data_IF_340260272754
#
_entry.id   IF_340260272754
#
_cell.length_a   1.000
_cell.length_b   1.000
_cell.length_c   1.000
_cell.angle_alpha   90.00
_cell.angle_beta   90.00
_cell.angle_gamma   90.00
#
_symmetry.space_group_name_H-M   'P 1'
#
loop_
_entity.id
_entity.type
_entity.pdbx_description
1 polymer ?
#
# COMPACT_ATOMS: atom_id res chain seq x y z
N UNK A 1 -21.26 -9.10 3.45
CA UNK A 1 -21.78 -8.20 2.69
C UNK A 1 -22.53 -7.05 3.50
N UNK A 2 -23.27 -7.05 4.76
CA UNK A 2 -24.07 -5.73 5.13
C UNK A 2 -23.36 -4.50 5.73
N UNK A 3 -21.83 -5.28 6.71
CA UNK A 3 -21.07 -4.55 6.89
C UNK A 3 -20.59 -3.63 6.54
N UNK A 4 -19.92 -3.76 5.26
CA UNK A 4 -18.94 -2.43 4.24
C UNK A 4 -20.13 -2.11 4.03
N UNK A 5 -21.24 -2.17 3.76
CA UNK A 5 -22.57 -0.80 2.89
C UNK A 5 -22.75 -0.31 3.50
N UNK A 6 -22.72 -0.52 5.38
CA UNK A 6 -23.32 0.50 6.41
C UNK A 6 -22.20 1.63 5.92
N UNK A 7 -20.81 0.80 6.15
CA UNK A 7 -19.53 1.63 6.73
C UNK A 7 -19.60 2.96 5.45
N UNK A 8 -19.90 2.59 4.40
CA UNK A 8 -19.57 3.26 3.22
C UNK A 8 -20.98 4.19 2.92
N UNK A 9 -22.65 3.71 3.42
CA UNK A 9 -23.22 4.73 3.45
C UNK A 9 -22.88 5.84 4.97
N UNK A 10 -22.33 5.32 5.92
CA UNK A 10 -21.87 6.35 7.06
C UNK A 10 -20.71 7.56 6.52
N UNK A 11 -19.92 6.41 5.84
CA UNK A 11 -18.47 7.52 4.97
C UNK A 11 -18.95 8.76 3.97
N UNK A 12 -20.10 8.01 3.38
CA UNK A 12 -21.00 9.52 2.32
C UNK A 12 -21.64 10.45 3.33
N UNK A 13 -22.11 10.10 4.45
CA UNK A 13 -22.96 11.17 5.26
C UNK A 13 -22.17 12.18 5.89
N UNK A 14 -20.71 11.90 5.88
CA UNK A 14 -19.74 12.51 6.69
C UNK A 14 -19.97 14.13 5.56
N UNK A 15 -19.67 15.35 6.60
CA UNK A 15 -19.34 16.53 5.99
C UNK A 15 -17.95 16.90 5.87
N UNK A 16 -17.54 17.81 4.73
CA UNK A 16 -16.48 18.14 4.33
C UNK A 16 -15.12 17.83 5.17
N UNK A 17 -15.51 18.30 6.66
CA UNK A 17 -14.49 18.37 7.66
C UNK A 17 -14.19 16.99 8.30
N UNK A 18 -15.46 15.96 8.34
CA UNK A 18 -15.16 14.62 9.12
C UNK A 18 -14.87 14.21 7.83
N UNK A 19 -14.92 14.28 6.68
CA UNK A 19 -14.47 13.25 5.54
C UNK A 19 -12.78 13.34 5.35
N UNK A 20 -11.98 14.65 5.74
CA UNK A 20 -11.26 15.29 5.83
C UNK A 20 -10.26 14.67 6.71
N UNK A 21 -10.72 14.71 8.26
CA UNK A 21 -10.32 14.16 9.10
C UNK A 21 -10.26 12.13 8.62
N UNK A 22 -11.02 11.90 8.37
CA UNK A 22 -11.30 9.89 7.91
C UNK A 22 -10.50 9.56 6.86
N UNK A 23 -10.00 10.85 6.24
CA UNK A 23 -9.09 10.27 5.09
C UNK A 23 -8.08 9.84 5.67
N UNK A 24 -7.30 11.29 6.59
CA UNK A 24 -5.98 11.52 7.34
C UNK A 24 -5.94 9.78 7.84
N UNK A 25 -6.44 9.66 8.92
CA UNK A 25 -6.67 8.22 9.80
C UNK A 25 -6.43 7.29 8.63
N UNK A 26 -7.32 6.92 7.76
CA UNK A 26 -7.61 5.75 7.17
C UNK A 26 -5.92 5.64 6.45
N UNK A 27 -5.66 6.66 5.92
CA UNK A 27 -4.31 6.57 5.34
C UNK A 27 -3.05 6.16 5.81
N UNK A 28 -3.19 6.26 7.26
CA UNK A 28 -2.38 5.46 8.20
C UNK A 28 -2.68 4.15 8.31
N UNK A 29 -3.78 3.96 8.75
CA UNK A 29 -4.13 2.43 9.04
C UNK A 29 -4.41 1.54 7.87
N UNK A 30 -4.53 1.93 6.49
CA UNK A 30 -4.24 1.11 4.82
C UNK A 30 -2.81 0.61 5.11
N UNK A 31 -2.00 1.94 5.08
CA UNK A 31 -0.47 1.72 5.02
C UNK A 31 0.10 0.79 6.40
N UNK A 32 -0.14 0.59 7.68
CA UNK A 32 0.46 -0.23 7.96
C UNK A 32 -0.32 -1.91 7.37
N UNK A 33 -1.43 -2.19 7.32
CA UNK A 33 -1.80 -3.26 6.38
C UNK A 33 -0.83 -3.75 5.49
N UNK A 34 -0.42 -2.81 4.15
CA UNK A 34 0.07 -2.59 3.47
C UNK A 34 1.42 -2.95 3.72
N UNK A 35 2.31 -2.43 4.90
CA UNK A 35 3.73 -2.46 5.22
C UNK A 35 3.79 -4.15 5.73
N UNK A 36 2.88 -4.31 6.43
CA UNK A 36 2.98 -6.32 7.25
C UNK A 36 3.01 -6.78 5.71
N UNK A 37 1.71 -6.68 4.58
CA UNK A 37 2.19 -7.13 3.51
C UNK A 37 2.94 -7.18 2.95
N UNK A 38 4.06 -6.18 2.39
CA UNK A 38 4.91 -5.66 1.84
C UNK A 38 6.36 -6.67 2.36
N UNK A 39 6.34 -6.72 4.05
CA UNK A 39 7.06 -7.80 4.73
C UNK A 39 6.84 -9.18 4.42
N UNK A 40 5.91 -9.49 4.66
CA UNK A 40 5.58 -10.99 4.82
C UNK A 40 5.98 -11.39 3.20
N UNK A 41 5.73 -10.53 2.32
CA UNK A 41 5.82 -10.79 0.70
C UNK A 41 7.28 -10.61 0.26
N UNK A 42 8.48 -9.91 0.94
CA UNK A 42 9.47 -9.83 1.09
C UNK A 42 9.90 -11.12 1.98
N UNK A 43 10.17 -11.66 3.01
CA UNK A 43 9.81 -12.74 3.20
C UNK A 43 9.59 -13.93 2.71
N UNK A 44 8.44 -13.76 2.14
CA UNK A 44 7.92 -15.48 1.42
C UNK A 44 8.83 -15.23 -0.15
N UNK A 45 9.97 -14.76 -0.40
CA UNK A 45 10.70 -14.39 -1.62
C UNK A 45 9.72 -14.02 -3.26
N UNK A 46 8.90 -13.31 -2.92
CA UNK A 46 7.79 -12.84 -4.04
C UNK A 46 8.42 -12.21 -4.54
N UNK A 47 9.41 -10.92 -4.18
CA UNK A 47 10.25 -9.79 -4.75
C UNK A 47 11.70 -10.29 -5.48
N UNK A 48 11.65 -12.06 -4.73
CA UNK A 48 13.09 -12.35 -5.64
C UNK A 48 13.34 -12.08 -6.74
N UNK A 49 12.72 -12.29 -8.04
CA UNK A 49 12.45 -12.33 -9.40
C UNK A 49 12.80 -10.68 -9.92
N UNK A 50 12.16 -9.61 -9.37
CA UNK A 50 12.05 -8.28 -9.67
C UNK A 50 13.64 -8.12 -8.72
N UNK A 51 14.01 -8.31 -7.67
CA UNK A 51 15.53 -8.24 -7.01
C UNK A 51 16.81 -8.86 -7.89
N UNK A 52 16.46 -9.70 -8.66
CA UNK A 52 17.30 -9.89 -9.62
C UNK A 52 17.47 -9.32 -10.44
N UNK A 53 16.19 -9.22 -11.55
CA UNK A 53 16.02 -8.34 -12.69
C UNK A 53 16.67 -7.09 -12.58
N UNK A 54 16.59 -6.30 -11.40
CA UNK A 54 16.88 -5.27 -11.06
C UNK A 54 18.23 -5.15 -11.11
N UNK A 55 18.74 -6.00 -10.33
CA UNK A 55 20.18 -6.16 -10.39
C UNK A 55 21.20 -6.74 -11.83
N UNK A 56 20.24 -7.36 -12.38
CA UNK A 56 21.05 -7.41 -14.03
C UNK A 56 20.94 -6.61 -14.89
N UNK A 57 19.94 -5.59 -14.99
CA UNK A 57 19.90 -4.45 -15.42
C UNK A 57 20.84 -3.44 -15.15
N UNK A 58 21.05 -3.62 -13.68
CA UNK A 58 22.25 -2.65 -13.49
C UNK A 58 23.79 -3.43 -13.46
N UNK A 59 23.95 -4.49 -13.84
CA UNK A 59 24.79 -4.97 -14.31
C UNK A 59 25.16 -4.35 -15.96
N UNK A 60 24.04 -3.69 -16.37
CA UNK A 60 23.82 -3.59 -17.74
C UNK A 60 24.08 -2.33 -18.07
N UNK A 61 24.25 -1.82 -16.75
CA UNK A 61 24.38 -0.37 -16.65
C UNK A 61 22.69 0.45 -17.88
N UNK A 62 22.19 -0.14 -17.23
CA UNK A 62 20.19 0.34 -17.67
C UNK A 62 19.72 0.82 -16.54
N UNK A 63 20.44 1.21 -15.36
CA UNK A 63 20.18 1.77 -14.46
C UNK A 63 21.49 2.83 -13.73
N UNK A 64 20.55 3.76 -12.79
CA UNK A 64 22.40 4.58 -12.05
C UNK A 64 22.26 4.31 -10.46
N UNK A 65 23.49 4.42 -9.89
CA UNK A 65 23.33 4.27 -8.63
C UNK A 65 22.66 5.84 -8.13
N UNK A 66 22.31 5.31 -6.91
CA UNK A 66 21.23 6.78 -6.25
C UNK A 66 22.51 7.92 -5.99
#
# INVERSE_FOLDING_TARGET
>A
MMKVQIIEKEVQSLNKKELAEFRNWFQEFDSEAWDAQIEQDARSGKFNHIAQEALDEHKRGESKAL
#
